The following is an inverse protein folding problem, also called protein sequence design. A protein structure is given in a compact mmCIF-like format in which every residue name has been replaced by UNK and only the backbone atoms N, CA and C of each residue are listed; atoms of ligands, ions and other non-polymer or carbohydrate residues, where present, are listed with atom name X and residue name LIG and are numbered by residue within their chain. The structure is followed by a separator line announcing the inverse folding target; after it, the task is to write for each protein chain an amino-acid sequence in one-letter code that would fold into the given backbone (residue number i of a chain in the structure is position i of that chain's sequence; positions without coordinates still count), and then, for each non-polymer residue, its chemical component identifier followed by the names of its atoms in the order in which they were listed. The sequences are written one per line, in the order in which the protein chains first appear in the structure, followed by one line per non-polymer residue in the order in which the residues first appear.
data_IF_372941304011
#
_entry.id   IF_372941304011
#
_cell.length_a   1.000
_cell.length_b   1.000
_cell.length_c   1.000
_cell.angle_alpha   90.00
_cell.angle_beta   90.00
_cell.angle_gamma   90.00
#
_symmetry.space_group_name_H-M   'P 1'
#
loop_
_entity.id
_entity.type
_entity.pdbx_description
1 polymer ?
#
# COMPACT_ATOMS: atom_id res chain seq x y z
N UNK A 1 24.23 41.11 -35.15
CA UNK A 1 22.91 40.46 -34.76
C UNK A 1 23.01 39.26 -33.81
N UNK A 2 23.28 39.37 -32.64
CA UNK A 2 24.07 38.66 -31.14
C UNK A 2 23.57 38.19 -30.05
N UNK A 3 22.22 38.98 -29.94
CA UNK A 3 21.99 39.59 -27.83
C UNK A 3 20.81 38.74 -27.75
N UNK A 4 20.30 37.74 -28.01
CA UNK A 4 19.49 37.04 -27.95
C UNK A 4 19.88 35.14 -27.30
N UNK A 5 20.60 35.15 -28.17
CA UNK A 5 21.09 33.76 -28.56
C UNK A 5 21.16 33.31 -26.63
N UNK A 6 22.18 33.53 -25.95
CA UNK A 6 22.24 33.01 -24.25
C UNK A 6 21.01 33.46 -23.17
N UNK A 7 19.63 34.51 -23.81
CA UNK A 7 18.66 34.77 -23.39
C UNK A 7 18.01 33.55 -23.41
N UNK A 8 17.70 32.83 -24.61
CA UNK A 8 16.61 31.84 -25.04
C UNK A 8 17.50 30.48 -24.35
N UNK A 9 18.94 30.48 -24.18
CA UNK A 9 19.43 29.16 -24.08
C UNK A 9 19.38 29.16 -22.03
N UNK A 10 19.01 29.94 -22.08
CA UNK A 10 19.31 30.47 -20.45
C UNK A 10 18.15 29.92 -19.49
N UNK A 11 16.82 30.31 -20.43
CA UNK A 11 15.07 29.97 -20.48
C UNK A 11 15.14 28.25 -20.81
N UNK A 12 15.76 28.48 -22.24
CA UNK A 12 15.38 26.79 -22.23
C UNK A 12 16.04 25.82 -21.67
N UNK A 13 17.14 25.60 -20.72
CA UNK A 13 17.97 25.02 -19.79
C UNK A 13 16.60 25.71 -18.59
N UNK A 14 16.32 26.62 -18.00
CA UNK A 14 15.83 26.78 -16.95
C UNK A 14 13.91 25.93 -17.26
N UNK A 15 13.93 25.99 -18.20
CA UNK A 15 12.23 24.95 -18.54
C UNK A 15 12.81 23.61 -18.43
N UNK A 16 13.82 23.20 -19.19
CA UNK A 16 14.37 22.05 -19.13
C UNK A 16 14.63 21.42 -17.69
N UNK A 17 15.29 22.12 -17.02
CA UNK A 17 15.19 21.67 -15.46
C UNK A 17 14.22 21.69 -14.38
N UNK A 18 13.41 22.47 -14.65
CA UNK A 18 11.96 22.55 -14.16
C UNK A 18 10.86 21.44 -14.16
N UNK A 19 10.92 21.33 -15.43
CA UNK A 19 10.41 19.91 -15.79
C UNK A 19 10.64 18.48 -15.63
N UNK A 20 12.10 18.48 -15.52
CA UNK A 20 12.48 17.17 -15.03
C UNK A 20 12.44 16.95 -13.49
N UNK A 21 12.80 17.97 -12.90
CA UNK A 21 12.21 18.21 -11.02
C UNK A 21 11.10 17.90 -10.82
N UNK A 22 9.77 18.61 -11.85
CA UNK A 22 8.53 18.19 -11.32
C UNK A 22 8.19 16.90 -11.53
N UNK A 23 8.83 16.26 -12.65
CA UNK A 23 8.47 15.08 -13.35
C UNK A 23 9.02 13.81 -12.10
N UNK A 24 10.83 14.28 -11.23
CA UNK A 24 11.08 13.08 -10.34
C UNK A 24 9.96 13.59 -9.19
N UNK A 25 9.53 14.78 -8.92
CA UNK A 25 9.00 15.24 -7.80
C UNK A 25 7.75 13.94 -7.66
N UNK A 26 6.93 14.13 -9.11
CA UNK A 26 5.73 13.86 -8.94
C UNK A 26 5.75 11.84 -9.05
N UNK A 27 7.04 11.16 -9.77
CA UNK A 27 7.16 9.66 -9.60
C UNK A 27 7.62 9.62 -8.21
N UNK A 28 8.04 10.03 -7.69
CA UNK A 28 8.74 9.86 -6.15
C UNK A 28 7.50 9.90 -4.70
N UNK A 29 6.69 11.31 -5.20
CA UNK A 29 5.06 11.41 -4.36
C UNK A 29 4.50 9.57 -4.45
N UNK A 30 4.37 10.10 -6.15
CA UNK A 30 3.13 8.52 -6.32
C UNK A 30 3.42 6.92 -5.98
N UNK A 31 4.74 6.92 -5.70
CA UNK A 31 5.69 5.86 -5.87
C UNK A 31 5.41 5.72 -3.79
N UNK A 32 6.19 6.66 -3.53
CA UNK A 32 5.76 6.61 -1.43
C UNK A 32 4.45 6.61 -1.06
N UNK A 33 3.14 7.10 -1.90
CA UNK A 33 1.49 7.08 -1.37
C UNK A 33 1.35 5.88 -1.56
N UNK A 34 1.68 4.91 -3.14
CA UNK A 34 1.16 3.82 -3.82
C UNK A 34 1.55 2.49 -2.62
N UNK A 35 2.98 2.65 -1.92
CA UNK A 35 3.53 1.98 -1.58
C UNK A 35 3.31 1.43 -0.16
N UNK A 36 2.85 2.97 0.18
CA UNK A 36 1.95 3.25 1.66
C UNK A 36 1.08 2.43 1.75
N UNK A 37 -0.16 2.66 0.76
CA UNK A 37 -1.63 2.22 0.45
C UNK A 37 -1.73 0.74 0.48
N UNK A 38 -0.48 0.09 -0.85
CA UNK A 38 -0.79 -1.64 -0.87
C UNK A 38 -0.05 -1.95 0.39
N UNK A 39 0.95 -1.38 1.53
CA UNK A 39 1.47 -2.50 2.46
C UNK A 39 0.29 -1.98 3.69
N UNK A 40 -0.89 -0.99 3.00
CA UNK A 40 -1.34 -1.20 4.67
C UNK A 40 -2.77 -2.15 4.32
N UNK A 41 -2.97 -2.40 3.04
CA UNK A 41 -4.40 -3.48 2.20
C UNK A 41 -3.56 -4.44 2.44
N UNK A 42 -2.37 -4.82 2.11
CA UNK A 42 -1.64 -6.22 2.27
C UNK A 42 -1.67 -6.25 3.67
N UNK A 43 -1.11 -6.17 4.77
CA UNK A 43 -0.86 -6.31 6.11
C UNK A 43 -2.60 -6.58 6.44
N UNK A 44 -3.28 -5.72 6.11
CA UNK A 44 -4.97 -5.92 6.62
C UNK A 44 -5.64 -7.52 6.23
N UNK A 45 -5.20 -7.55 5.07
CA UNK A 45 -5.54 -8.35 4.40
C UNK A 45 -4.98 -10.30 4.93
N UNK A 46 -3.87 -10.05 5.15
CA UNK A 46 -3.10 -11.04 5.34
C UNK A 46 -3.09 -11.43 6.96
N UNK A 47 -3.35 -10.37 7.49
CA UNK A 47 -3.84 -10.63 9.32
C UNK A 47 -5.25 -11.19 9.09
N UNK A 48 -6.14 -10.80 8.46
CA UNK A 48 -7.29 -11.47 8.20
C UNK A 48 -7.23 -12.73 7.72
N UNK A 49 -6.41 -12.99 6.54
CA UNK A 49 -6.08 -14.45 6.23
C UNK A 49 -5.80 -15.42 7.38
N UNK A 50 -4.54 -14.66 8.33
CA UNK A 50 -3.85 -15.96 9.10
C UNK A 50 -5.12 -16.28 10.30
N UNK A 51 -5.74 -14.99 10.31
CA UNK A 51 -6.76 -15.25 11.70
C UNK A 51 -7.79 -16.25 11.07
N UNK A 52 -8.07 -16.40 9.62
CA UNK A 52 -9.12 -17.46 9.13
C UNK A 52 -8.78 -18.96 9.17
N UNK A 53 -7.41 -18.75 8.92
CA UNK A 53 -6.61 -19.97 8.56
C UNK A 53 -6.54 -20.37 9.99
N UNK A 54 -6.29 -19.73 10.94
CA UNK A 54 -6.18 -20.62 11.99
C UNK A 54 -7.35 -20.74 12.98
N UNK A 55 -8.28 -20.20 12.30
CA UNK A 55 -10.26 -20.83 12.84
C UNK A 55 -10.24 -21.79 12.41
N UNK A 56 -9.78 -22.03 11.07
CA UNK A 56 -9.67 -23.67 10.48
C UNK A 56 -9.72 -24.34 10.69
N UNK A 57 -8.25 -24.19 11.45
CA UNK A 57 -7.17 -25.36 11.51
C UNK A 57 -8.04 -26.13 12.79
N UNK A 58 -8.22 -24.86 13.86
CA UNK A 58 -8.59 -24.88 15.19
C UNK A 58 -10.06 -25.99 15.07
N UNK A 59 -11.14 -25.61 14.10
CA UNK A 59 -12.67 -26.20 13.62
C UNK A 59 -12.30 -27.61 13.49
N UNK A 60 -11.19 -27.39 12.22
CA UNK A 60 -10.71 -28.97 12.12
C UNK A 60 -10.53 -30.00 13.52
N UNK A 61 -10.11 -29.26 14.31
CA UNK A 61 -9.31 -29.92 15.44
C UNK A 61 -10.72 -30.33 16.58
N UNK A 62 -11.72 -29.81 16.42
CA UNK A 62 -13.09 -29.79 16.99
C UNK A 62 -12.81 -29.25 18.50
N UNK A 63 -11.99 -27.58 18.64
CA UNK A 63 -12.02 -26.83 19.57
C UNK A 63 -13.55 -26.33 19.65
N UNK A 64 -13.71 -25.90 20.85
CA UNK A 64 -15.62 -25.26 20.78
C UNK A 64 -14.96 -23.81 20.31
N UNK A 65 -16.35 -23.36 20.10
CA UNK A 65 -15.90 -22.10 19.07
C UNK A 65 -15.71 -21.12 19.96
N UNK A 66 -16.40 -20.79 21.34
CA UNK A 66 -15.69 -20.09 22.41
C UNK A 66 -14.08 -20.21 22.35
N UNK A 67 -13.56 -20.97 22.60
CA UNK A 67 -12.08 -20.55 22.64
C UNK A 67 -11.29 -20.35 21.06
N UNK A 68 -11.38 -20.43 20.04
CA UNK A 68 -11.50 -20.03 18.78
C UNK A 68 -11.80 -18.92 18.52
N UNK A 69 -13.02 -18.25 18.88
CA UNK A 69 -13.18 -16.69 19.10
C UNK A 69 -12.23 -16.27 19.85
N UNK A 70 -11.89 -16.31 21.32
CA UNK A 70 -10.80 -15.99 22.05
C UNK A 70 -9.49 -15.89 20.88
N UNK A 71 -8.96 -16.92 20.56
CA UNK A 71 -7.81 -16.60 20.06
C UNK A 71 -7.42 -16.50 18.98
N UNK A 72 -8.44 -16.25 18.20
CA UNK A 72 -8.81 -15.60 16.34
C UNK A 72 -8.92 -14.53 16.79
N UNK A 73 -10.08 -14.05 17.58
CA UNK A 73 -10.52 -12.54 17.25
C UNK A 73 -11.48 -12.36 16.52
N UNK A 74 -12.15 -13.64 15.65
CA UNK A 74 -13.17 -13.65 14.73
C UNK A 74 -14.63 -13.63 15.78
N UNK A 75 -15.90 -13.33 14.97
CA UNK A 75 -17.15 -13.36 15.81
C UNK A 75 -17.52 -14.46 15.64
N UNK A 76 -18.05 -15.23 16.34
CA UNK A 76 -18.81 -16.69 16.30
C UNK A 76 -19.48 -16.82 14.50
N UNK A 77 -20.15 -15.58 13.94
CA UNK A 77 -20.56 -16.13 13.01
C UNK A 77 -19.31 -15.38 11.46
N UNK A 78 -18.38 -15.37 11.72
CA UNK A 78 -17.15 -15.58 11.05
C UNK A 78 -16.66 -17.17 10.98
N UNK A 79 -16.78 -17.56 12.08
CA UNK A 79 -16.12 -18.86 12.22
C UNK A 79 -16.95 -20.24 11.49
N UNK A 80 -18.25 -19.55 12.18
CA UNK A 80 -19.34 -20.54 11.40
C UNK A 80 -19.94 -20.32 9.55
N UNK A 81 -19.13 -19.28 9.26
CA UNK A 81 -19.28 -19.11 7.87
C UNK A 81 -17.84 -19.73 7.44
N UNK A 82 -16.99 -20.19 7.97
CA UNK A 82 -15.51 -20.63 7.18
C UNK A 82 -15.81 -21.47 6.68
#
# INVERSE_FOLDING_TARGET
MSLNIWKDDLLREGSQLGEKIGFERGIRKGRKDGLLQGRRDGIAAGSYQAKRETAKLMAERKYPLSEICLMTGLSEAEIENL
#
